data_IF_558522528447
#
_entry.id   IF_558522528447
#
_cell.length_a   1.000
_cell.length_b   1.000
_cell.length_c   1.000
_cell.angle_alpha   90.00
_cell.angle_beta   90.00
_cell.angle_gamma   90.00
#
_symmetry.space_group_name_H-M   'P 1'
#
loop_
_entity.id
_entity.type
_entity.pdbx_description
1 polymer ?
#
# COMPACT_ATOMS: atom_id res chain seq x y z
N UNK A 1 3.09 13.15 -7.41
CA UNK A 1 2.41 12.53 -6.26
C UNK A 1 2.79 11.87 -5.77
N UNK A 2 3.49 10.36 -6.45
CA UNK A 2 4.48 9.62 -5.65
C UNK A 2 5.74 10.38 -4.82
N UNK A 3 5.74 9.81 -3.43
CA UNK A 3 7.07 9.46 -2.96
C UNK A 3 7.30 8.50 -1.76
N UNK A 4 8.61 8.30 -1.73
CA UNK A 4 9.04 7.07 -0.93
C UNK A 4 9.67 7.32 0.85
N UNK A 5 9.85 6.67 1.23
CA UNK A 5 10.73 7.18 2.70
C UNK A 5 11.71 5.88 2.90
N UNK A 6 13.16 6.07 2.93
CA UNK A 6 13.47 6.93 2.98
C UNK A 6 13.67 7.43 1.34
N UNK A 7 13.59 9.09 1.32
CA UNK A 7 13.50 9.15 -0.37
C UNK A 7 14.20 9.29 -1.36
N UNK A 8 14.36 9.27 -2.15
CA UNK A 8 15.10 9.07 -3.12
C UNK A 8 16.07 10.10 -3.50
N UNK A 9 16.67 10.95 -2.82
CA UNK A 9 17.92 11.31 -2.42
C UNK A 9 18.82 10.89 -1.32
N UNK A 10 17.62 10.36 -0.23
CA UNK A 10 18.34 9.65 0.35
C UNK A 10 18.96 8.36 0.09
N UNK A 11 18.39 7.48 -0.83
CA UNK A 11 18.65 6.11 -1.17
C UNK A 11 20.02 6.14 -2.04
N UNK A 12 19.06 7.10 -2.58
CA UNK A 12 20.86 7.20 -4.12
C UNK A 12 22.34 7.71 -2.96
N UNK A 13 22.19 8.22 -1.93
CA UNK A 13 23.23 8.41 -0.94
C UNK A 13 23.70 6.99 -0.09
N UNK A 14 23.16 5.97 -0.11
CA UNK A 14 23.08 4.50 0.82
C UNK A 14 24.00 4.32 -0.67
N UNK A 15 24.99 3.18 0.61
CA UNK A 15 25.46 2.65 -0.35
C UNK A 15 25.49 1.13 -0.81
N UNK A 16 25.78 0.65 -1.90
CA UNK A 16 25.20 -0.66 -2.52
C UNK A 16 24.63 -1.49 -0.92
N UNK A 17 25.93 -2.21 -0.18
CA UNK A 17 25.35 -2.68 0.71
C UNK A 17 24.24 -3.05 2.12
N UNK A 18 23.86 -1.10 1.67
CA UNK A 18 22.79 -0.05 2.45
C UNK A 18 21.60 -0.77 2.13
N UNK A 19 21.65 -0.17 0.17
CA UNK A 19 20.78 -0.64 -0.39
C UNK A 19 19.93 -1.97 -0.35
N UNK A 20 20.94 -3.56 0.20
CA UNK A 20 20.30 -4.41 0.48
C UNK A 20 19.42 -4.66 1.20
N UNK A 21 19.55 -4.04 2.20
CA UNK A 21 18.43 -4.15 3.44
C UNK A 21 17.88 -2.74 4.43
N UNK A 22 17.03 -2.24 3.23
CA UNK A 22 16.83 -0.60 3.15
C UNK A 22 15.33 -1.09 4.78
N UNK A 23 15.15 -0.57 5.91
CA UNK A 23 14.75 -0.65 6.86
C UNK A 23 13.23 0.26 6.49
N UNK A 24 11.97 0.15 6.93
CA UNK A 24 11.11 0.98 7.00
C UNK A 24 10.80 1.48 6.09
N UNK A 25 10.95 1.21 4.60
CA UNK A 25 10.68 1.48 3.44
C UNK A 25 9.33 1.62 3.21
N UNK A 26 9.12 2.91 2.61
CA UNK A 26 7.64 3.03 2.17
C UNK A 26 7.65 4.04 0.77
N UNK A 27 6.49 3.50 0.07
CA UNK A 27 6.14 4.09 -1.09
C UNK A 27 4.71 4.40 -1.03
N UNK A 28 4.35 5.46 -1.61
CA UNK A 28 2.96 6.49 -1.58
C UNK A 28 2.53 7.07 -2.33
N UNK A 29 1.17 7.32 -2.52
CA UNK A 29 0.98 8.78 -3.21
C UNK A 29 -0.01 9.13 -2.67
N UNK A 30 0.21 10.28 -2.85
CA UNK A 30 -0.80 11.48 -2.42
C UNK A 30 -2.13 11.09 -2.88
N UNK A 31 -3.35 11.57 -1.76
CA UNK A 31 -4.44 11.25 -1.51
C UNK A 31 -4.88 9.99 -2.44
N UNK A 32 -4.60 8.68 -2.69
CA UNK A 32 -4.45 7.32 -2.62
C UNK A 32 -3.97 6.66 -1.58
N UNK A 33 -2.66 6.96 -1.25
CA UNK A 33 -2.66 5.68 0.15
C UNK A 33 -1.20 5.02 -0.10
N UNK A 34 -0.53 4.63 0.70
CA UNK A 34 0.82 4.61 1.05
C UNK A 34 0.84 2.27 1.16
N UNK A 35 2.38 2.24 1.21
CA UNK A 35 2.45 1.17 1.22
C UNK A 35 3.90 1.00 2.43
N UNK A 36 4.01 0.15 3.52
CA UNK A 36 5.13 0.07 4.12
C UNK A 36 5.49 -1.60 4.02
N UNK A 37 6.37 -1.87 4.00
CA UNK A 37 7.30 -2.59 3.88
C UNK A 37 7.43 -2.98 5.37
N UNK A 38 7.35 -4.00 5.99
CA UNK A 38 7.59 -4.76 7.24
C UNK A 38 8.90 -5.52 7.66
N UNK A 39 9.67 -5.43 6.67
CA UNK A 39 10.98 -6.66 6.76
C UNK A 39 11.87 -5.48 5.79
N UNK A 40 13.40 -5.61 6.14
CA UNK A 40 14.32 -4.75 5.11
C UNK A 40 14.32 -5.47 3.91
N UNK A 41 13.99 -4.70 2.84
CA UNK A 41 14.15 -4.93 1.06
C UNK A 41 15.10 -4.79 0.69
N UNK A 42 15.32 -5.10 -0.10
CA UNK A 42 16.40 -5.43 -1.21
C UNK A 42 16.39 -4.35 -2.28
N UNK A 43 16.54 -3.25 -2.37
CA UNK A 43 16.52 -2.20 -3.65
C UNK A 43 17.41 -2.32 -4.68
N UNK A 44 18.29 -3.21 -4.42
CA UNK A 44 19.59 -3.11 -5.65
C UNK A 44 19.14 -4.03 -6.46
N UNK A 45 18.07 -4.88 -6.87
CA UNK A 45 17.78 -5.89 -7.81
C UNK A 45 17.07 -4.93 -8.57
N UNK A 46 16.24 -3.75 -8.50
CA UNK A 46 16.09 -2.73 -9.68
C UNK A 46 16.67 -1.80 -9.88
N UNK A 47 16.61 -1.75 -11.32
CA UNK A 47 17.96 -1.68 -12.45
C UNK A 47 17.69 0.38 -12.11
N UNK A 48 16.82 0.64 -11.82
CA UNK A 48 16.59 1.89 -11.01
C UNK A 48 15.28 2.30 -9.93
N UNK A 49 16.34 3.15 -9.34
CA UNK A 49 15.50 3.40 -7.29
C UNK A 49 14.01 4.43 -8.10
N UNK A 50 14.28 4.89 -9.38
CA UNK A 50 13.03 6.12 -9.59
C UNK A 50 12.09 5.16 -10.36
N UNK A 51 12.20 3.89 -10.73
CA UNK A 51 11.47 3.26 -11.20
C UNK A 51 9.95 2.52 -10.43
N UNK A 52 10.52 2.60 -8.90
CA UNK A 52 10.00 1.64 -7.86
C UNK A 52 8.59 2.50 -7.86
N UNK A 53 8.48 3.81 -7.73
CA UNK A 53 7.23 4.37 -7.33
C UNK A 53 6.32 4.37 -8.81
N UNK A 54 5.39 4.43 -8.88
CA UNK A 54 4.59 4.08 -10.50
C UNK A 54 5.03 3.12 -11.66
N UNK A 55 5.68 2.32 -11.73
CA UNK A 55 6.09 1.21 -12.24
C UNK A 55 6.35 0.01 -11.38
N UNK A 56 7.05 -0.11 -10.00
CA UNK A 56 6.68 -1.66 -9.45
C UNK A 56 5.22 -1.31 -8.61
N UNK A 57 5.15 0.06 -7.38
CA UNK A 57 4.52 -0.19 -6.58
C UNK A 57 3.26 0.98 -6.97
N UNK A 58 2.17 0.67 -8.12
CA UNK A 58 1.48 1.65 -8.51
C UNK A 58 -0.02 1.66 -7.25
N UNK A 59 -0.36 3.03 -7.59
CA UNK A 59 -1.50 2.77 -6.31
C UNK A 59 -2.94 3.79 -7.60
N UNK A 60 -3.85 3.09 -7.54
CA UNK A 60 -4.78 3.35 -8.10
C UNK A 60 -6.07 3.47 -7.34
N UNK A 61 -7.54 3.85 -7.41
CA UNK A 61 -8.32 4.75 -6.73
C UNK A 61 -8.78 3.29 -5.42
N UNK A 62 -8.09 3.47 -4.26
CA UNK A 62 -8.78 2.40 -3.23
C UNK A 62 -7.68 0.83 -3.62
N UNK A 63 -6.84 0.87 -4.50
CA UNK A 63 -6.21 -0.49 -4.66
C UNK A 63 -4.39 -0.11 -4.41
N UNK A 64 -3.63 -0.93 -4.24
CA UNK A 64 -2.67 -0.77 -4.77
C UNK A 64 -1.85 -2.33 -5.36
N UNK A 65 -0.85 -1.92 -5.98
CA UNK A 65 -0.23 -3.39 -6.78
C UNK A 65 0.85 -2.92 -6.62
N UNK A 66 1.63 -4.16 -6.14
CA UNK A 66 3.15 -4.16 -6.05
C UNK A 66 3.45 -5.11 -6.96
N UNK A 67 4.58 -5.24 -8.04
CA UNK A 67 4.90 -5.97 -9.47
C UNK A 67 3.33 -6.25 -10.30
N UNK A 68 3.10 -4.86 -10.70
CA UNK A 68 1.77 -5.33 -12.12
C UNK A 68 2.22 -6.35 -13.32
N UNK A 69 3.54 -6.74 -13.67
CA UNK A 69 4.08 -7.50 -14.20
C UNK A 69 4.27 -9.12 -13.75
N UNK A 70 4.06 -10.14 -13.41
CA UNK A 70 4.37 -11.05 -12.66
C UNK A 70 5.83 -11.62 -13.56
N UNK A 71 6.19 -11.33 -14.26
CA UNK A 71 7.47 -11.26 -15.25
C UNK A 71 8.19 -10.94 -14.10
N UNK A 72 7.83 -9.59 -13.52
CA UNK A 72 9.47 -8.90 -12.90
C UNK A 72 8.75 -9.37 -11.44
N UNK A 73 7.88 -9.85 -10.78
CA UNK A 73 7.77 -10.66 -9.28
C UNK A 73 8.97 -11.37 -8.89
N UNK A 74 9.39 -10.62 -7.82
CA UNK A 74 10.44 -11.52 -7.06
C UNK A 74 9.91 -12.79 -6.44
N UNK A 75 10.99 -13.73 -6.38
CA UNK A 75 9.98 -14.68 -5.40
C UNK A 75 9.98 -14.33 -3.50
N UNK A 76 9.05 -14.94 -3.01
CA UNK A 76 9.01 -14.33 -1.93
C UNK A 76 9.89 -14.21 -0.98
N UNK A 77 9.91 -13.01 -0.44
CA UNK A 77 11.06 -12.70 0.70
C UNK A 77 12.36 -12.26 0.11
N UNK A 78 12.37 -11.67 -1.40
CA UNK A 78 12.97 -11.12 -2.25
C UNK A 78 12.37 -9.90 -2.57
N UNK A 79 13.53 -8.94 -3.02
CA UNK A 79 13.10 -7.60 -3.27
C UNK A 79 11.72 -6.91 -2.62
N UNK A 80 10.99 -6.24 -3.16
CA UNK A 80 9.41 -5.86 -2.23
C UNK A 80 8.61 -7.14 -2.29
N UNK A 81 8.78 -7.98 -2.69
CA UNK A 81 7.49 -9.55 -2.10
C UNK A 81 7.81 -10.27 -0.87
N UNK A 82 7.54 -9.13 0.16
CA UNK A 82 7.60 -9.01 0.85
C UNK A 82 6.52 -8.72 2.33
N UNK A 83 6.26 -9.21 3.54
CA UNK A 83 5.40 -8.88 4.31
C UNK A 83 5.16 -7.28 4.09
N UNK A 84 3.85 -6.42 3.98
CA UNK A 84 3.93 -4.99 4.48
C UNK A 84 2.61 -4.64 4.88
N UNK A 85 2.66 -3.45 5.50
CA UNK A 85 0.88 -2.66 5.70
C UNK A 85 0.80 -1.92 4.31
N UNK A 86 -0.35 -2.01 4.28
CA UNK A 86 -1.08 -0.90 3.47
C UNK A 86 -1.81 -0.32 3.51
N UNK A 87 -2.22 0.87 2.96
CA UNK A 87 -2.91 2.49 3.85
C UNK A 87 -3.69 2.61 2.29
N UNK A 88 -5.09 2.70 2.26
CA UNK A 88 -5.78 3.07 0.65
C UNK A 88 -6.74 4.17 1.96
N UNK A 89 -6.68 5.41 0.50
CA UNK A 89 -7.25 6.17 1.13
C UNK A 89 -8.67 6.58 0.38
N UNK A 90 -9.70 7.31 0.90
CA UNK A 90 -11.12 7.49 -0.13
C UNK A 90 -11.95 5.89 -0.15
N UNK A 91 -11.61 5.32 1.19
CA UNK A 91 -12.75 3.55 1.11
C UNK A 91 -13.65 3.60 1.08
N UNK A 92 -14.77 5.19 1.07
CA UNK A 92 -15.94 4.60 1.26
C UNK A 92 -16.75 3.84 0.58
N UNK A 93 -18.04 4.02 1.58
CA UNK A 93 -19.08 3.87 0.83
C UNK A 93 -20.28 5.08 0.87
N UNK A 94 -20.66 5.46 -0.57
CA UNK A 94 -21.33 6.52 -0.44
C UNK A 94 -23.05 6.34 -0.24
N UNK A 95 -23.81 7.03 0.11
CA UNK A 95 -25.22 6.71 -0.38
C UNK A 95 -25.81 7.50 -1.11
N UNK A 96 -26.51 6.75 -1.81
CA UNK A 96 -26.36 6.62 -3.33
C UNK A 96 -27.53 7.85 -3.71
N UNK A 97 -28.44 9.21 -2.79
CA UNK A 97 -29.11 9.88 -2.80
C UNK A 97 -28.49 11.38 -2.59
N UNK A 98 -27.69 10.83 -1.27
CA UNK A 98 -27.18 12.38 -1.02
C UNK A 98 -26.15 12.23 -1.03
N UNK A 99 -24.90 11.29 -1.99
CA UNK A 99 -23.59 11.44 -2.11
C UNK A 99 -22.91 11.28 -1.21
N UNK A 100 -23.24 11.45 0.03
CA UNK A 100 -22.43 11.68 1.46
C UNK A 100 -21.48 10.46 1.89
N UNK A 101 -20.78 10.30 2.67
CA UNK A 101 -19.93 9.18 2.99
C UNK A 101 -20.88 8.90 3.96
N UNK A 102 -21.09 7.59 4.12
CA UNK A 102 -21.81 6.34 5.17
C UNK A 102 -20.91 6.62 6.42
N UNK A 103 -20.81 7.31 7.76
CA UNK A 103 -20.18 6.87 8.58
C UNK A 103 -20.69 6.05 9.89
N UNK A 104 -21.87 6.49 9.83
CA UNK A 104 -22.47 5.75 10.85
C UNK A 104 -22.54 4.43 10.96
N UNK A 105 -22.13 3.93 12.18
CA UNK A 105 -21.62 1.94 12.58
C UNK A 105 -23.03 1.34 12.41
N UNK A 106 -23.94 1.91 12.88
CA UNK A 106 -25.65 1.60 12.92
C UNK A 106 -26.21 0.63 11.57
N UNK A 107 -25.46 1.59 10.49
CA UNK A 107 -26.20 1.95 9.19
C UNK A 107 -26.07 0.54 8.28
N UNK A 108 -26.39 -0.39 8.10
CA UNK A 108 -26.37 -1.89 6.85
C UNK A 108 -25.14 -1.95 6.04
N UNK A 109 -25.26 -1.00 5.21
CA UNK A 109 -24.38 -0.67 4.05
C UNK A 109 -23.17 0.21 4.84
N UNK A 110 -22.57 0.11 5.78
CA UNK A 110 -21.67 0.61 6.59
C UNK A 110 -20.80 -0.96 7.36
N UNK A 111 -21.90 -1.94 7.82
CA UNK A 111 -21.55 -3.07 8.25
C UNK A 111 -21.30 -4.14 6.97
N UNK A 112 -21.88 -3.52 5.81
CA UNK A 112 -21.35 -4.44 5.32
C UNK A 112 -20.25 -4.26 4.42
N UNK A 113 -20.23 -3.05 4.18
CA UNK A 113 -18.06 -2.35 3.95
C UNK A 113 -17.36 -3.14 4.81
N UNK A 114 -17.75 -3.12 5.94
CA UNK A 114 -16.22 -3.64 6.86
C UNK A 114 -16.47 -5.38 6.63
N UNK A 115 -18.03 -5.86 6.88
CA UNK A 115 -17.58 -7.23 6.09
C UNK A 115 -17.04 -7.01 4.81
N UNK A 116 -16.79 -6.57 3.72
CA UNK A 116 -16.33 -7.00 2.67
C UNK A 116 -14.73 -6.69 2.79
N UNK A 117 -14.43 -5.15 3.02
CA UNK A 117 -12.61 -5.00 4.06
C UNK A 117 -12.24 -6.67 4.77
N UNK A 118 -13.09 -6.94 5.43
CA UNK A 118 -12.33 -8.41 6.18
C UNK A 118 -12.56 -9.20 5.33
N UNK A 119 -13.22 -9.25 4.42
CA UNK A 119 -13.15 -10.96 3.49
C UNK A 119 -12.16 -10.28 2.13
N UNK A 120 -11.55 -9.76 1.92
CA UNK A 120 -10.73 -9.17 1.07
C UNK A 120 -9.51 -10.58 1.58
N UNK A 121 -9.29 -11.78 0.13
CA UNK A 121 -8.39 -12.76 0.22
C UNK A 121 -7.25 -12.36 0.28
N UNK A 122 -6.54 -13.08 1.15
CA UNK A 122 -4.51 -12.69 1.47
C UNK A 122 -4.11 -11.39 1.88
N UNK A 123 -5.56 -10.93 2.87
CA UNK A 123 -5.16 -9.49 3.48
C UNK A 123 -5.34 -9.84 5.03
N UNK A 124 -4.57 -9.14 5.50
CA UNK A 124 -5.46 -9.21 7.60
C UNK A 124 -5.79 -8.11 7.68
N UNK A 125 -7.22 -7.77 7.61
CA UNK A 125 -7.96 -6.31 8.21
C UNK A 125 -7.13 -5.82 9.97
N UNK A 126 -6.82 -4.33 8.98
CA UNK A 126 -5.81 -3.70 10.36
C UNK A 126 -7.43 -3.01 10.78
N UNK A 127 -7.75 -1.95 10.15
CA UNK A 127 -8.56 -0.98 11.25
C UNK A 127 -9.08 -0.35 9.24
N UNK A 128 -10.35 0.18 9.56
CA UNK A 128 -10.80 1.19 8.92
C UNK A 128 -11.64 2.72 9.70
N UNK A 129 -11.13 3.70 9.33
CA UNK A 129 -11.65 4.70 9.55
C UNK A 129 -12.95 5.53 8.73
N UNK A 130 -14.07 5.45 9.13
CA UNK A 130 -15.53 6.01 8.51
C UNK A 130 -15.58 7.63 8.11
N UNK A 131 -14.35 8.17 9.34
CA UNK A 131 -14.61 9.93 8.87
C UNK A 131 -13.63 10.21 8.09
N UNK A 132 -12.40 9.66 8.17
CA UNK A 132 -11.11 9.91 7.32
C UNK A 132 -11.48 9.05 5.48
N UNK A 133 -12.06 8.08 5.39
CA UNK A 133 -11.99 6.38 4.65
C UNK A 133 -11.17 5.86 4.19
N UNK A 134 -10.06 5.81 5.58
CA UNK A 134 -8.82 5.04 5.39
C UNK A 134 -9.07 3.92 5.68
N UNK A 135 -8.60 3.20 4.80
CA UNK A 135 -8.29 1.28 4.91
C UNK A 135 -7.27 0.80 5.65
N UNK A 136 -6.35 0.10 6.26
CA UNK A 136 -5.31 -0.48 6.66
C UNK A 136 -5.71 -1.72 6.55
N UNK A 137 -4.61 -2.43 6.22
CA UNK A 137 -4.48 -4.01 5.84
C UNK A 137 -3.16 -4.50 5.83
N UNK A 138 -3.05 -5.65 6.13
CA UNK A 138 -1.60 -6.20 6.38
C UNK A 138 -1.66 -7.46 5.11
N UNK A 139 -0.24 -7.85 4.15
CA UNK A 139 -0.15 -8.77 3.70
C UNK A 139 1.14 -9.45 4.13
N UNK A 140 1.10 -10.90 3.89
CA UNK A 140 2.15 -11.70 3.72
C UNK A 140 3.57 -11.64 2.61
N UNK A 141 3.24 -11.26 1.56
CA UNK A 141 3.82 -10.67 0.16
C UNK A 141 2.78 -10.14 -1.37
#
# INVERSE_FOLDING_TARGET
>A
DYWTFPSYDELRKMTHQQLKAVDDFEVGRNGFGKVRFRRPVDLTVFGSLSAIAGHVVIFDRRMCTVYPDEATKHEVGHGLNVPAQITLEQCWVFDKATRRAIVDPSNPRYQQQIKRLKSVPETEFVEFDANTGVWVFRVEH
#
